data_IF_841843085464
#
_entry.id   IF_841843085464
#
_cell.length_a   1.000
_cell.length_b   1.000
_cell.length_c   1.000
_cell.angle_alpha   90.00
_cell.angle_beta   90.00
_cell.angle_gamma   90.00
#
_symmetry.space_group_name_H-M   'P 1'
#
loop_
_entity.id
_entity.type
_entity.pdbx_description
1 polymer ?
#
# COMPACT_ATOMS: atom_id res chain seq x y z
N UNK A 1 -4.03 16.87 -13.74
CA UNK A 1 -2.98 16.84 -12.31
C UNK A 1 -1.56 16.97 -12.24
N UNK A 2 -0.71 17.52 -11.20
CA UNK A 2 0.75 17.25 -11.47
C UNK A 2 0.98 16.81 -9.98
N UNK A 3 2.76 16.59 -9.89
CA UNK A 3 3.19 16.18 -8.48
C UNK A 3 3.38 17.74 -7.74
N UNK A 4 2.74 19.02 -7.99
CA UNK A 4 2.71 19.84 -7.65
C UNK A 4 1.85 19.80 -6.11
N UNK A 5 1.00 18.91 -6.68
CA UNK A 5 -0.33 18.36 -5.33
C UNK A 5 0.06 17.90 -4.25
N UNK A 6 0.96 17.35 -4.29
CA UNK A 6 1.75 16.60 -2.78
C UNK A 6 2.88 17.48 -2.67
N UNK A 7 3.34 18.54 -2.77
CA UNK A 7 4.46 19.14 -2.51
C UNK A 7 3.48 20.67 -1.75
N UNK A 8 2.38 20.69 -1.34
CA UNK A 8 1.27 21.39 -0.92
C UNK A 8 1.51 21.10 0.56
N UNK A 9 1.67 19.86 0.73
CA UNK A 9 2.26 18.88 1.77
C UNK A 9 3.70 19.07 2.35
N UNK A 10 4.47 20.17 1.79
CA UNK A 10 5.83 19.86 2.26
C UNK A 10 5.60 20.90 3.78
N UNK A 11 5.82 20.44 5.02
CA UNK A 11 6.03 20.61 6.17
C UNK A 11 4.85 20.78 6.81
N UNK A 12 3.69 19.96 6.45
CA UNK A 12 2.63 19.76 7.35
C UNK A 12 2.43 18.50 7.53
N UNK A 13 1.47 18.20 8.68
CA UNK A 13 0.88 17.07 9.24
C UNK A 13 0.48 15.85 7.85
N UNK A 14 0.96 14.80 7.34
CA UNK A 14 0.34 14.10 6.10
C UNK A 14 -0.85 13.82 6.26
N UNK A 15 -2.19 14.41 6.76
CA UNK A 15 -3.49 13.50 7.33
C UNK A 15 -4.05 13.33 5.69
N UNK A 16 -5.69 13.34 6.15
CA UNK A 16 -6.96 13.12 5.16
C UNK A 16 -6.67 14.25 3.74
N UNK A 17 -6.20 15.37 3.64
CA UNK A 17 -5.83 15.71 2.24
C UNK A 17 -4.63 15.71 2.05
N UNK A 18 -3.99 15.21 2.08
CA UNK A 18 -2.29 14.03 1.62
C UNK A 18 -2.97 12.78 1.28
N UNK A 19 -3.58 12.36 1.64
CA UNK A 19 -4.41 10.83 1.71
C UNK A 19 -4.55 11.09 0.04
N UNK A 20 -6.29 11.87 0.19
CA UNK A 20 -6.82 12.35 -0.60
C UNK A 20 -5.60 12.59 -1.91
N UNK A 21 -5.10 13.53 -2.18
CA UNK A 21 -3.80 13.97 -3.16
C UNK A 21 -2.65 12.76 -3.60
N UNK A 22 -2.83 11.89 -2.67
CA UNK A 22 -2.23 10.62 -2.81
C UNK A 22 -2.73 9.67 -3.79
N UNK A 23 -4.48 9.60 -3.51
CA UNK A 23 -5.16 8.84 -4.02
C UNK A 23 -5.70 9.29 -5.92
N UNK A 24 -6.13 10.50 -5.80
CA UNK A 24 -5.96 11.31 -6.99
C UNK A 24 -4.54 11.54 -7.94
N UNK A 25 -3.67 11.44 -7.30
CA UNK A 25 -2.34 11.51 -8.09
C UNK A 25 -2.03 10.54 -8.69
N UNK A 26 -2.15 9.67 -8.19
CA UNK A 26 -2.01 7.93 -7.84
C UNK A 26 -2.80 7.45 -9.70
N UNK A 27 -3.73 7.96 -9.27
CA UNK A 27 -4.87 7.47 -10.52
C UNK A 27 -4.66 7.99 -12.13
N UNK A 28 -3.97 9.41 -11.75
CA UNK A 28 -3.60 9.91 -13.04
C UNK A 28 -2.12 9.97 -13.24
N UNK A 29 -1.45 9.31 -12.70
CA UNK A 29 -0.21 8.76 -13.16
C UNK A 29 -0.61 7.14 -13.39
N UNK A 30 -1.43 6.45 -13.32
CA UNK A 30 -2.04 5.23 -13.90
C UNK A 30 -2.31 5.43 -15.19
N UNK A 31 -3.29 6.77 -15.30
CA UNK A 31 -3.91 6.77 -16.65
C UNK A 31 -2.73 7.21 -17.24
N UNK A 32 -1.53 7.66 -17.83
CA UNK A 32 -0.61 7.70 -18.08
C UNK A 32 0.19 6.93 -18.43
N UNK A 33 0.27 5.48 -17.65
CA UNK A 33 0.72 4.14 -18.10
C UNK A 33 2.17 4.50 -17.18
N UNK A 34 2.29 4.92 -15.78
CA UNK A 34 3.07 5.33 -15.01
C UNK A 34 2.79 4.78 -14.13
N UNK A 35 2.66 3.08 -14.08
CA UNK A 35 2.17 1.79 -12.59
C UNK A 35 2.73 2.45 -11.61
N UNK A 36 4.19 1.79 -11.55
CA UNK A 36 5.50 1.94 -10.75
C UNK A 36 5.01 3.14 -9.81
N UNK A 37 5.30 4.45 -9.89
CA UNK A 37 4.85 5.65 -9.53
C UNK A 37 3.38 5.25 -9.17
N UNK A 38 2.60 4.95 -9.78
CA UNK A 38 0.87 5.39 -9.19
C UNK A 38 0.89 4.27 -7.75
N UNK A 39 1.61 3.57 -7.54
CA UNK A 39 1.65 2.09 -7.06
C UNK A 39 2.43 3.32 -5.60
N UNK A 40 3.40 4.08 -5.70
CA UNK A 40 4.67 4.86 -4.91
C UNK A 40 3.29 6.00 -4.30
N UNK A 41 2.43 6.52 -4.22
CA UNK A 41 1.40 7.22 -4.35
C UNK A 41 0.84 6.67 -2.92
N UNK A 42 0.10 5.31 -3.65
CA UNK A 42 -0.86 4.21 -2.72
C UNK A 42 0.18 4.21 -1.67
N UNK A 43 1.22 3.60 -1.73
CA UNK A 43 2.25 3.31 -0.32
C UNK A 43 2.21 5.16 0.44
N UNK A 44 2.70 5.92 -0.23
CA UNK A 44 1.98 7.39 0.48
C UNK A 44 0.69 8.15 1.33
N UNK A 45 -0.50 7.00 0.80
CA UNK A 45 -1.80 7.44 1.37
C UNK A 45 -1.60 6.24 2.55
N UNK A 46 -1.10 5.33 2.36
CA UNK A 46 -1.15 4.10 3.46
C UNK A 46 -0.33 5.09 4.49
N UNK A 47 0.89 5.59 4.16
CA UNK A 47 1.96 6.31 5.28
C UNK A 47 1.24 7.66 5.84
N UNK A 48 -0.35 7.72 5.35
CA UNK A 48 -0.82 8.82 5.87
C UNK A 48 -0.70 8.90 7.71
N UNK A 49 -1.32 10.08 7.99
CA UNK A 49 -1.49 10.16 9.30
C UNK A 49 -3.05 10.09 9.71
N UNK A 50 -3.64 9.07 9.39
CA UNK A 50 -5.15 8.69 9.36
C UNK A 50 -5.74 8.08 10.97
N UNK A 51 -6.43 8.33 11.72
CA UNK A 51 -7.19 8.02 12.54
C UNK A 51 -8.04 6.74 12.44
N UNK A 52 -8.76 7.16 11.35
CA UNK A 52 -9.70 5.84 10.68
C UNK A 52 -11.10 6.76 10.91
N UNK A 53 -11.62 7.80 11.27
CA UNK A 53 -12.82 8.60 11.41
C UNK A 53 -12.91 9.32 11.19
N UNK A 54 -11.82 10.09 10.00
CA UNK A 54 -11.94 10.98 8.51
C UNK A 54 -12.72 10.72 7.48
N UNK A 55 -13.96 11.87 7.52
CA UNK A 55 -14.75 11.54 6.11
C UNK A 55 -14.05 10.88 5.06
N UNK A 56 -13.09 10.84 4.67
CA UNK A 56 -12.49 10.68 3.42
C UNK A 56 -12.53 8.92 3.59
N UNK A 57 -12.42 8.29 4.30
CA UNK A 57 -12.20 7.21 4.71
C UNK A 57 -13.51 6.31 4.20
N UNK A 58 -14.85 6.95 4.26
CA UNK A 58 -16.27 6.29 4.38
C UNK A 58 -15.74 5.95 2.60
N UNK A 59 -15.77 7.32 1.31
CA UNK A 59 -15.96 7.00 0.26
C UNK A 59 -14.58 6.02 -0.10
N UNK A 60 -13.73 6.65 0.55
CA UNK A 60 -12.22 5.91 -0.05
C UNK A 60 -11.32 4.98 0.90
N UNK A 61 -11.87 3.91 1.14
CA UNK A 61 -11.18 3.15 2.04
C UNK A 61 -9.53 3.28 2.32
N UNK A 62 -9.08 2.57 2.81
CA UNK A 62 -7.47 2.46 2.54
C UNK A 62 -7.17 1.74 1.33
N UNK A 63 -6.42 1.70 0.94
CA UNK A 63 -5.73 1.48 -0.69
C UNK A 63 -5.33 0.37 -1.23
N UNK A 64 -5.22 -0.88 0.06
CA UNK A 64 -5.21 -2.12 -0.44
C UNK A 64 -5.84 -2.58 -1.45
N UNK A 65 -6.94 -2.58 -1.89
CA UNK A 65 -7.87 -2.98 -3.08
C UNK A 65 -7.39 -2.18 -4.67
N UNK A 66 -6.83 -0.99 -4.34
CA UNK A 66 -6.36 0.09 -5.68
C UNK A 66 -5.18 -0.95 -5.74
N UNK A 67 -4.07 -1.23 -4.74
CA UNK A 67 -3.05 -1.71 -4.98
C UNK A 67 -3.13 -3.40 -5.33
N UNK A 68 -3.62 -4.26 -4.84
CA UNK A 68 -3.98 -5.02 -5.33
C UNK A 68 -4.19 -5.08 -6.86
N UNK A 69 -5.05 -4.09 -7.10
CA UNK A 69 -5.84 -3.76 -8.46
C UNK A 69 -4.40 -3.36 -9.46
N UNK A 70 -3.30 -2.43 -9.42
CA UNK A 70 -2.81 -1.68 -9.70
C UNK A 70 -1.83 -3.08 -10.11
N UNK A 71 -1.56 -3.98 -8.67
CA UNK A 71 -0.59 -5.32 -9.95
C UNK A 71 -0.93 -5.92 -10.27
N UNK A 72 -2.49 -6.44 -10.60
CA UNK A 72 -3.27 -6.93 -11.18
C UNK A 72 -2.70 -6.95 -12.28
N UNK A 73 -3.37 -5.73 -13.08
CA UNK A 73 -3.73 -5.04 -14.10
C UNK A 73 -2.60 -3.76 -14.99
N UNK A 74 -1.62 -3.75 -14.52
CA UNK A 74 -0.32 -3.29 -14.87
C UNK A 74 0.00 -4.22 -16.57
N UNK A 75 -0.38 -3.34 -17.53
CA UNK A 75 0.25 -3.90 -18.68
C UNK A 75 1.69 -4.51 -18.42
N UNK A 76 1.82 -6.24 -19.03
CA UNK A 76 2.97 -6.45 -19.43
C UNK A 76 4.36 -5.76 -19.66
N UNK A 77 4.47 -4.67 -20.55
CA UNK A 77 4.97 -3.39 -21.30
C UNK A 77 5.57 -2.40 -20.40
N UNK A 78 4.36 -2.47 -19.41
CA UNK A 78 4.82 -1.33 -18.25
C UNK A 78 5.64 -1.58 -17.10
N UNK A 79 6.68 -0.79 -16.85
CA UNK A 79 7.93 -1.22 -15.81
C UNK A 79 6.92 -0.73 -14.34
N UNK A 80 6.99 -2.03 -13.77
CA UNK A 80 6.73 -1.72 -11.88
C UNK A 80 7.39 -2.28 -10.92
N UNK A 81 8.80 -2.77 -11.84
CA UNK A 81 9.61 -3.06 -10.72
C UNK A 81 9.29 -4.56 -10.02
N UNK A 82 9.99 -4.72 -8.90
CA UNK A 82 9.72 -5.72 -8.33
C UNK A 82 9.20 -5.56 -6.62
N UNK A 83 7.73 -5.93 -6.61
CA UNK A 83 6.77 -5.45 -5.69
C UNK A 83 7.23 -6.21 -4.35
N UNK A 84 7.55 -7.80 -4.51
CA UNK A 84 7.76 -8.26 -3.31
C UNK A 84 9.40 -7.69 -2.83
N UNK A 85 10.41 -7.29 -3.04
CA UNK A 85 12.01 -6.59 -2.83
C UNK A 85 11.17 -5.35 -2.68
N UNK A 86 10.48 -4.52 -3.10
CA UNK A 86 9.86 -3.21 -2.76
C UNK A 86 9.35 -2.87 -0.86
N UNK A 87 8.19 -3.97 -1.19
CA UNK A 87 7.54 -3.99 0.02
C UNK A 87 8.48 -4.45 1.33
N UNK A 88 9.78 -5.54 1.04
CA UNK A 88 9.92 -6.12 1.98
C UNK A 88 11.37 -4.93 2.62
N UNK A 89 11.49 -4.18 1.51
CA UNK A 89 12.50 -3.13 2.11
C UNK A 89 12.15 -1.75 2.52
N UNK A 90 10.74 -1.79 2.09
CA UNK A 90 9.81 -0.38 2.65
C UNK A 90 9.48 -1.01 4.38
N UNK A 91 9.50 -1.90 4.21
CA UNK A 91 8.83 -2.49 5.99
C UNK A 91 10.03 -1.80 7.30
N UNK A 92 11.21 -2.29 6.59
CA UNK A 92 12.44 -1.53 7.55
C UNK A 92 12.92 -0.26 7.78
N UNK A 93 12.62 0.61 7.06
CA UNK A 93 12.53 1.91 6.61
C UNK A 93 11.51 2.97 6.87
N UNK A 94 10.29 2.77 7.63
CA UNK A 94 9.84 3.03 8.70
C UNK A 94 10.19 3.97 9.74
N UNK A 95 9.65 5.22 9.74
CA UNK A 95 9.64 5.99 10.77
C UNK A 95 9.12 6.51 11.61
N UNK A 96 9.34 7.50 12.85
CA UNK A 96 7.31 8.18 13.34
C UNK A 96 7.34 9.10 12.72
N UNK A 97 6.41 9.43 13.12
CA UNK A 97 4.64 8.63 14.03
C UNK A 97 4.38 7.28 13.59
N UNK A 98 3.75 7.22 14.25
CA UNK A 98 3.17 5.22 13.69
C UNK A 98 3.97 4.40 12.99
N UNK A 99 5.00 4.31 13.68
CA UNK A 99 5.82 3.34 12.54
C UNK A 99 5.96 1.83 12.76
N UNK A 100 5.57 1.33 13.72
CA UNK A 100 4.66 -0.19 13.54
C UNK A 100 3.43 -0.03 12.50
N UNK A 101 2.51 0.84 12.79
CA UNK A 101 1.18 0.60 11.86
C UNK A 101 1.77 0.67 10.14
N UNK A 102 2.85 1.43 9.94
CA UNK A 102 3.34 1.76 8.69
C UNK A 102 3.85 0.67 8.12
N UNK A 103 4.67 -0.31 9.19
CA UNK A 103 5.52 -1.09 8.61
C UNK A 103 4.48 -2.34 8.09
N UNK A 104 3.80 -2.65 9.43
CA UNK A 104 2.57 -4.02 8.73
C UNK A 104 2.08 -3.25 7.70
N UNK A 105 1.43 -2.24 7.88
CA UNK A 105 0.64 -1.86 6.38
C UNK A 105 1.91 -2.45 4.99
N UNK A 106 2.85 -2.09 5.02
CA UNK A 106 4.00 -2.77 3.86
C UNK A 106 4.06 -3.74 3.77
N UNK A 107 4.16 -4.89 5.11
CA UNK A 107 3.63 -5.97 5.01
C UNK A 107 2.42 -6.67 4.29
N UNK A 108 1.42 -5.95 4.40
CA UNK A 108 -0.29 -6.22 3.75
C UNK A 108 0.07 -6.57 2.46
N UNK A 109 1.00 -5.21 2.02
CA UNK A 109 1.13 -4.83 0.67
C UNK A 109 2.02 -6.25 -0.17
N UNK A 110 2.92 -6.22 0.82
CA UNK A 110 3.64 -7.81 0.47
C UNK A 110 3.06 -9.15 -0.14
N UNK A 111 2.05 -8.97 1.20
CA UNK A 111 1.19 -10.46 1.23
C UNK A 111 0.42 -10.40 0.04
N UNK A 112 -0.18 -8.82 -0.43
CA UNK A 112 -0.89 -9.05 -1.54
C UNK A 112 -0.05 -9.20 -2.70
N UNK A 113 1.00 -8.51 -3.87
CA UNK A 113 2.09 -8.74 -4.44
C UNK A 113 2.34 -10.31 -4.31
N UNK A 114 2.62 -11.06 -2.88
CA UNK A 114 2.79 -12.09 -3.42
C UNK A 114 1.98 -13.40 -3.96
N UNK A 115 0.71 -12.92 -3.61
CA UNK A 115 -0.93 -13.97 -4.42
C UNK A 115 -0.95 -13.07 -5.74
N UNK A 116 -0.91 -11.43 -6.01
CA UNK A 116 -1.49 -11.36 -7.11
C UNK A 116 -0.37 -11.61 -8.13
N UNK A 117 1.09 -11.17 -7.66
CA UNK A 117 2.09 -11.19 -9.07
C UNK A 117 3.35 -12.75 -8.48
N UNK A 118 2.51 -13.64 -8.39
CA UNK A 118 3.93 -14.90 -7.57
C UNK A 118 4.86 -14.96 -8.60
N UNK A 119 5.30 -14.43 -9.18
CA UNK A 119 6.64 -14.70 -10.46
C UNK A 119 7.82 -13.71 -9.80
N UNK A 120 7.35 -12.88 -8.73
CA UNK A 120 8.36 -11.86 -8.14
C UNK A 120 8.84 -12.41 -7.24
N UNK A 121 10.27 -12.93 -7.27
CA UNK A 121 11.45 -13.63 -5.82
C UNK A 121 11.70 -12.41 -4.84
N UNK A 122 11.34 -12.80 -3.23
CA UNK A 122 11.86 -11.79 -2.64
C UNK A 122 13.39 -11.66 -2.98
N UNK A 123 14.36 -10.39 -2.22
CA UNK A 123 15.26 -10.24 -2.31
C UNK A 123 16.30 -11.35 -1.17
N UNK A 124 16.79 -12.38 -1.92
CA UNK A 124 17.70 -13.19 -1.33
C UNK A 124 19.04 -12.18 -0.15
N UNK A 125 19.27 -11.17 -0.69
CA UNK A 125 20.33 -10.77 0.55
C UNK A 125 19.49 -10.31 1.68
N UNK A 126 18.51 -10.21 1.81
CA UNK A 126 17.42 -9.39 2.63
C UNK A 126 17.40 -10.09 3.92
N UNK A 127 17.69 -10.47 4.77
CA UNK A 127 17.46 -11.65 6.00
C UNK A 127 16.67 -10.97 6.82
N UNK A 128 15.16 -10.89 6.20
CA UNK A 128 13.89 -11.13 6.92
C UNK A 128 12.98 -12.08 6.99
N UNK A 129 12.62 -12.63 8.33
CA UNK A 129 11.72 -13.69 8.85
C UNK A 129 10.55 -12.84 8.03
N UNK A 130 10.12 -13.28 7.31
CA UNK A 130 8.63 -13.02 6.46
C UNK A 130 7.45 -13.21 7.31
N UNK A 131 6.48 -12.35 7.66
CA UNK A 131 5.45 -12.78 8.77
C UNK A 131 4.28 -13.24 7.88
N UNK A 132 3.44 -13.80 8.74
CA UNK A 132 2.36 -15.03 8.48
C UNK A 132 1.80 -14.30 8.05
N UNK A 133 0.67 -14.63 7.39
CA UNK A 133 -0.73 -13.94 7.23
C UNK A 133 -1.37 -13.42 8.34
N UNK A 134 -1.38 -14.38 9.54
CA UNK A 134 -1.95 -14.26 10.75
C UNK A 134 -1.39 -13.44 11.62
N UNK A 135 0.11 -12.84 11.04
CA UNK A 135 0.71 -12.16 12.23
C UNK A 135 0.68 -10.65 11.63
N UNK A 136 0.80 -10.23 9.82
CA UNK A 136 0.53 -9.40 9.87
C UNK A 136 -1.42 -8.72 10.24
N UNK A 137 -2.28 -10.13 10.22
CA UNK A 137 -3.52 -9.94 10.62
C UNK A 137 -3.73 -9.42 12.17
N UNK A 138 -3.05 -9.70 12.19
CA UNK A 138 -2.99 -9.46 14.44
C UNK A 138 -2.60 -8.10 14.42
N UNK A 139 -1.40 -7.60 13.73
CA UNK A 139 -0.68 -6.56 14.21
C UNK A 139 -1.20 -5.23 13.21
N UNK A 140 -2.35 -5.76 12.18
CA UNK A 140 -3.03 -4.77 11.45
C UNK A 140 -4.43 -4.28 12.62
N UNK A 141 -4.61 -5.25 13.65
CA UNK A 141 -5.18 -5.16 15.02
C UNK A 141 -4.96 -4.49 15.75
N UNK A 142 -3.79 -4.66 15.89
CA UNK A 142 -3.30 -3.48 17.24
C UNK A 142 -2.99 -2.47 16.76
N UNK A 143 -1.64 -2.29 15.76
CA UNK A 143 -1.26 -1.14 15.27
C UNK A 143 -2.08 -0.18 14.33
N UNK A 144 -3.25 -1.00 13.38
CA UNK A 144 -3.70 -0.40 12.70
C UNK A 144 -4.97 0.80 12.94
N UNK A 145 -5.69 1.41 12.33
CA UNK A 145 -7.27 1.63 12.42
C UNK A 145 -8.10 0.72 12.60
N UNK A 146 -9.40 1.01 13.18
CA UNK A 146 -10.76 0.41 13.06
C UNK A 146 -11.03 -0.63 12.00
N UNK A 147 -11.26 -1.65 11.95
CA UNK A 147 -11.64 -2.18 10.84
C UNK A 147 -10.31 -2.52 9.73
N UNK A 148 -9.37 -2.61 9.97
CA UNK A 148 -8.25 -2.38 8.81
C UNK A 148 -8.03 -3.92 8.69
N UNK A 149 -8.00 -4.52 9.39
CA UNK A 149 -7.66 -5.99 9.48
C UNK A 149 -8.24 -6.80 8.26
N UNK A 150 -9.64 -6.84 8.76
CA UNK A 150 -11.00 -7.07 8.20
C UNK A 150 -10.69 -6.60 6.92
N UNK A 151 -10.81 -5.09 6.28
CA UNK A 151 -10.57 -4.63 5.27
C UNK A 151 -9.18 -5.36 4.34
N UNK A 152 -8.79 -5.50 4.65
CA UNK A 152 -7.17 -6.52 4.19
C UNK A 152 -7.54 -7.85 4.04
N UNK A 153 -8.07 -8.37 5.02
CA UNK A 153 -8.35 -9.64 4.88
C UNK A 153 -9.27 -9.80 3.56
N UNK A 154 -10.13 -9.23 3.50
CA UNK A 154 -11.65 -9.63 2.37
C UNK A 154 -10.74 -8.73 1.32
N UNK A 155 -9.73 -7.99 0.70
CA UNK A 155 -9.28 -8.01 -0.62
C UNK A 155 -8.10 -8.84 -0.43
N UNK A 156 -7.58 -9.46 0.59
CA UNK A 156 -6.45 -10.55 0.24
C UNK A 156 -7.06 -11.96 -0.12
N UNK A 157 -8.42 -12.45 0.30
CA UNK A 157 -9.22 -13.08 0.06
C UNK A 157 -9.55 -13.00 -1.71
N UNK A 158 -10.15 -11.86 -2.14
CA UNK A 158 -10.82 -11.88 -2.70
C UNK A 158 -9.18 -11.27 -4.37
N UNK A 159 -8.21 -11.14 -4.01
CA UNK A 159 -7.13 -10.78 -4.62
C UNK A 159 -6.64 -12.60 -4.71
N UNK A 160 -6.96 -13.33 -4.06
CA UNK A 160 -6.10 -14.90 -3.95
C UNK A 160 -7.48 -15.57 -4.70
N UNK A 161 -8.70 -15.32 -5.11
CA UNK A 161 -9.26 -16.03 -6.09
C UNK A 161 -9.87 -15.23 -7.13
N UNK A 162 -9.03 -14.44 -7.58
CA UNK A 162 -9.02 -14.20 -8.76
C UNK A 162 -7.42 -14.36 -9.66
N UNK A 163 -6.41 -15.34 -8.71
CA UNK A 163 -4.81 -15.37 -8.85
C UNK A 163 -5.21 -17.28 -9.28
N UNK A 164 -6.44 -17.90 -8.54
CA UNK A 164 -6.22 -18.87 -9.18
C UNK A 164 -7.41 -19.52 -10.24
#
# INVERSE_FOLDING_TARGET
MDWRALHLFRGEPRGAGFYGACLEYGEALWERGLAARAMLCLDRALGADLRGDEPALRDWPLPYRAMAWFLAHTPPEVFIGNPRYHFQHLADRMNEPRREQRRWRAWACWALARVVRPEFAADPKHVVVEPTFDAIAAALTADGIAGESELWRMVFSEARKASV
#
